data_IF_589042658279
#
_entry.id   IF_589042658279
#
_cell.length_a   1.000
_cell.length_b   1.000
_cell.length_c   1.000
_cell.angle_alpha   90.00
_cell.angle_beta   90.00
_cell.angle_gamma   90.00
#
_symmetry.space_group_name_H-M   'P 1'
#
loop_
_entity.id
_entity.type
_entity.pdbx_description
1 polymer ?
#
# COMPACT_ATOMS: atom_id res chain seq x y z
N UNK A 1 10.15 -8.39 -10.37
CA UNK A 1 8.62 -8.80 -9.36
C UNK A 1 9.13 -10.31 -9.68
N UNK A 2 9.25 -11.33 -8.83
CA UNK A 2 9.05 -12.41 -8.53
C UNK A 2 8.05 -13.31 -7.86
N UNK A 3 7.78 -14.34 -8.27
CA UNK A 3 6.62 -14.99 -7.57
C UNK A 3 7.77 -16.46 -7.25
N UNK A 4 7.40 -16.79 -5.91
CA UNK A 4 8.09 -17.66 -5.23
C UNK A 4 7.67 -18.28 -4.27
N UNK A 5 8.28 -19.40 -3.05
CA UNK A 5 7.74 -19.73 -1.99
C UNK A 5 9.34 -19.58 -1.36
N UNK A 6 9.08 -19.41 0.30
CA UNK A 6 10.20 -19.30 0.84
C UNK A 6 9.35 -19.89 2.31
N UNK A 7 10.53 -21.19 2.71
CA UNK A 7 10.10 -21.84 4.00
C UNK A 7 11.00 -21.27 5.25
N UNK A 8 10.26 -21.11 6.63
CA UNK A 8 10.53 -20.55 7.56
C UNK A 8 9.85 -21.71 8.26
N UNK A 9 10.99 -22.14 9.14
CA UNK A 9 11.03 -22.45 10.48
C UNK A 9 9.98 -21.76 11.37
N UNK A 10 8.80 -21.96 12.21
CA UNK A 10 8.12 -21.04 12.92
C UNK A 10 8.83 -21.83 14.37
N UNK A 11 9.55 -20.95 15.29
CA UNK A 11 10.19 -21.51 16.18
C UNK A 11 8.64 -21.79 17.41
N UNK A 12 8.37 -23.24 17.66
CA UNK A 12 7.30 -23.40 18.76
C UNK A 12 8.17 -22.61 20.62
N UNK A 13 7.63 -22.02 20.31
CA UNK A 13 7.75 -21.48 21.78
C UNK A 13 9.11 -21.11 22.62
N UNK A 14 10.00 -20.80 21.85
CA UNK A 14 11.74 -20.64 22.20
C UNK A 14 11.57 -19.04 21.82
N UNK A 15 11.78 -18.14 23.37
CA UNK A 15 12.46 -16.29 22.91
C UNK A 15 13.99 -17.19 22.17
N UNK A 16 13.62 -16.16 21.21
CA UNK A 16 14.99 -16.66 20.14
C UNK A 16 15.83 -15.32 20.64
N UNK A 17 17.14 -15.61 20.69
CA UNK A 17 18.16 -14.74 21.05
C UNK A 17 17.78 -13.83 19.80
N UNK A 18 18.52 -12.58 19.39
CA UNK A 18 18.34 -11.79 18.41
C UNK A 18 19.25 -11.99 17.48
N UNK A 19 19.35 -12.47 16.29
CA UNK A 19 20.42 -12.26 15.85
C UNK A 19 21.57 -11.62 15.56
N UNK A 20 23.15 -11.81 15.36
CA UNK A 20 23.81 -10.92 15.51
C UNK A 20 23.68 -9.84 15.16
N UNK A 21 23.59 -8.15 15.50
CA UNK A 21 23.56 -7.13 14.91
C UNK A 21 24.53 -7.17 13.84
N UNK A 22 24.63 -6.91 12.85
CA UNK A 22 25.76 -6.27 12.18
C UNK A 22 25.92 -5.01 12.87
N UNK A 23 27.04 -5.04 13.45
CA UNK A 23 27.87 -3.40 13.86
C UNK A 23 26.99 -2.41 12.74
N UNK A 24 26.30 -1.24 13.36
CA UNK A 24 25.91 -0.12 12.59
C UNK A 24 27.02 0.54 12.05
N UNK A 25 27.44 1.50 11.30
CA UNK A 25 28.53 2.40 11.28
C UNK A 25 28.65 3.19 12.05
N UNK A 26 29.46 3.48 12.87
CA UNK A 26 30.03 4.50 13.95
C UNK A 26 29.10 6.18 13.86
N UNK A 27 29.31 6.94 12.75
CA UNK A 27 28.53 7.54 12.21
C UNK A 27 27.05 7.34 13.23
N UNK A 28 26.31 6.56 12.94
CA UNK A 28 24.97 5.98 13.86
C UNK A 28 24.87 6.31 15.05
N UNK A 29 26.07 6.30 15.91
CA UNK A 29 26.32 7.00 17.01
C UNK A 29 26.47 7.77 17.58
N UNK A 30 26.90 8.59 16.49
CA UNK A 30 27.00 10.25 16.92
C UNK A 30 25.95 10.68 16.61
N UNK A 31 24.82 9.72 15.96
CA UNK A 31 23.40 10.62 15.54
C UNK A 31 22.40 10.06 16.53
N UNK A 32 22.55 9.17 17.69
CA UNK A 32 21.71 8.59 18.83
C UNK A 32 21.84 9.31 19.71
N UNK A 33 23.46 10.19 20.25
CA UNK A 33 23.04 10.41 20.74
C UNK A 33 22.96 12.06 20.79
N UNK A 34 22.58 12.87 19.98
CA UNK A 34 22.01 14.13 19.57
C UNK A 34 20.34 13.58 19.75
N UNK A 35 20.08 13.32 19.52
CA UNK A 35 18.16 12.69 19.64
C UNK A 35 17.69 12.76 20.94
N UNK A 36 18.24 12.00 22.20
CA UNK A 36 17.66 11.73 23.04
C UNK A 36 17.35 12.63 24.31
N UNK A 37 17.54 14.44 24.00
CA UNK A 37 17.09 15.05 25.05
C UNK A 37 15.62 16.07 24.09
N UNK A 38 15.13 15.85 23.04
CA UNK A 38 14.33 16.85 22.49
C UNK A 38 13.02 15.61 22.57
N UNK A 39 13.50 13.94 22.11
CA UNK A 39 12.33 13.23 21.78
C UNK A 39 11.62 12.45 23.22
N UNK A 40 11.58 13.23 24.24
CA UNK A 40 10.72 13.05 25.96
C UNK A 40 9.63 13.62 25.07
N UNK A 41 8.77 12.64 24.77
CA UNK A 41 7.09 12.76 24.66
C UNK A 41 6.58 12.46 23.07
N UNK A 42 7.49 12.55 22.25
CA UNK A 42 7.32 12.07 20.90
C UNK A 42 6.92 10.50 20.26
N UNK A 43 6.18 10.02 19.71
CA UNK A 43 5.67 8.83 19.15
C UNK A 43 6.44 8.89 18.27
N UNK A 44 7.78 8.19 17.83
CA UNK A 44 8.05 8.13 16.55
C UNK A 44 8.30 6.55 16.07
N UNK A 45 7.91 6.47 14.56
CA UNK A 45 8.18 5.26 13.67
C UNK A 45 9.05 5.91 12.79
N UNK A 46 10.37 5.25 12.36
CA UNK A 46 10.90 5.18 11.69
C UNK A 46 11.53 3.97 10.00
N UNK A 47 11.44 4.76 9.25
CA UNK A 47 11.71 3.38 7.52
C UNK A 47 13.14 4.44 7.12
N UNK A 48 13.91 3.54 6.30
CA UNK A 48 14.99 4.16 5.42
C UNK A 48 14.70 5.64 4.32
N UNK A 49 13.47 5.92 4.35
CA UNK A 49 12.98 7.43 3.68
C UNK A 49 12.38 8.11 4.58
N UNK A 50 12.00 8.33 5.46
CA UNK A 50 11.35 8.69 6.23
C UNK A 50 10.80 8.67 7.86
N UNK A 51 10.73 9.62 8.73
CA UNK A 51 10.30 9.83 9.56
C UNK A 51 8.53 9.94 9.96
N UNK A 52 7.64 8.95 10.70
CA UNK A 52 6.32 9.45 11.18
C UNK A 52 6.41 9.76 12.52
N UNK A 53 5.63 10.88 12.38
CA UNK A 53 5.41 11.00 13.89
C UNK A 53 3.56 10.82 14.04
N UNK A 54 3.07 10.47 15.48
CA UNK A 54 1.97 9.97 15.78
C UNK A 54 1.50 11.26 16.76
N UNK A 55 0.24 11.74 16.66
CA UNK A 55 -0.29 12.50 17.74
C UNK A 55 -0.95 11.92 18.80
N UNK A 56 -0.60 11.90 19.66
CA UNK A 56 -1.23 11.80 21.53
C UNK A 56 -2.67 12.00 21.41
N UNK A 57 -3.10 13.16 21.03
CA UNK A 57 -4.29 13.33 21.46
C UNK A 57 -5.00 12.50 20.16
N UNK A 58 -4.91 12.03 19.03
CA UNK A 58 -5.54 11.48 18.21
C UNK A 58 -5.10 10.11 17.61
N UNK A 59 -3.73 10.07 17.81
CA UNK A 59 -3.86 8.85 17.42
C UNK A 59 -3.28 8.91 16.12
N UNK A 60 -3.35 9.70 15.25
CA UNK A 60 -3.12 9.97 13.60
C UNK A 60 -1.78 10.38 13.12
N UNK A 61 -1.59 10.50 12.02
CA UNK A 61 -0.04 10.70 12.05
C UNK A 61 -0.11 12.49 12.14
N UNK A 62 0.38 13.07 13.02
CA UNK A 62 1.04 14.49 13.09
C UNK A 62 2.05 14.92 12.05
N UNK A 63 2.69 14.00 11.51
CA UNK A 63 3.75 14.32 10.03
C UNK A 63 4.30 13.24 9.97
N UNK A 64 4.75 13.89 8.20
CA UNK A 64 5.73 12.57 7.76
C UNK A 64 6.74 13.29 7.35
N UNK A 65 8.15 12.86 7.56
CA UNK A 65 9.31 13.94 7.49
C UNK A 65 10.08 12.97 6.28
N UNK A 66 10.54 13.60 5.53
CA UNK A 66 11.82 12.90 4.69
C UNK A 66 13.45 13.00 5.64
N UNK A 67 13.56 11.84 5.62
CA UNK A 67 14.92 11.89 5.88
C UNK A 67 16.64 12.02 4.84
N UNK A 68 17.35 12.33 5.18
CA UNK A 68 17.61 13.13 6.97
C UNK A 68 17.21 14.02 7.34
N UNK A 69 16.75 15.43 6.15
CA UNK A 69 16.55 16.65 6.76
C UNK A 69 15.20 17.08 6.33
N UNK A 70 13.74 16.68 6.58
CA UNK A 70 12.33 17.48 5.42
C UNK A 70 11.70 18.01 6.75
N UNK A 71 10.83 19.10 5.92
CA UNK A 71 9.98 19.13 6.52
C UNK A 71 8.11 18.49 6.54
N UNK A 72 7.93 18.21 7.17
CA UNK A 72 6.01 17.81 6.89
C UNK A 72 5.59 17.47 6.40
N UNK A 73 5.54 16.88 5.36
CA UNK A 73 4.99 16.55 4.48
C UNK A 73 3.51 16.36 4.14
N UNK A 74 3.09 15.46 5.06
CA UNK A 74 1.54 14.65 5.51
C UNK A 74 1.24 15.04 6.61
N UNK A 75 -0.05 14.71 7.20
CA UNK A 75 -0.90 14.60 7.99
C UNK A 75 -1.64 13.96 7.73
N UNK A 76 -2.49 12.87 8.78
CA UNK A 76 -3.45 11.36 8.27
C UNK A 76 -4.34 11.66 10.12
N UNK A 77 -5.49 11.46 9.47
CA UNK A 77 -6.62 11.29 10.89
C UNK A 77 -8.07 10.52 10.23
N UNK A 78 -8.39 9.85 11.21
CA UNK A 78 -9.91 9.49 10.75
C UNK A 78 -10.80 10.49 10.80
N UNK A 79 -12.10 10.52 10.04
CA UNK A 79 -13.21 11.29 10.75
C UNK A 79 -14.33 10.58 10.10
N UNK A 80 -15.51 11.04 10.77
CA UNK A 80 -16.67 10.86 10.00
C UNK A 80 -17.25 12.26 9.18
N UNK A 81 -17.50 12.14 7.95
CA UNK A 81 -18.38 13.08 7.61
C UNK A 81 -19.49 13.34 7.31
N UNK A 82 -20.68 13.97 7.66
CA UNK A 82 -22.16 14.70 8.19
C UNK A 82 -22.39 15.35 7.28
N UNK A 83 -24.13 15.10 6.52
CA UNK A 83 -24.24 15.93 5.98
C UNK A 83 -24.71 17.22 6.62
N UNK A 84 -24.58 18.02 7.14
CA UNK A 84 -24.98 18.81 8.06
C UNK A 84 -23.47 19.50 8.49
N UNK A 85 -23.39 20.90 8.84
CA UNK A 85 -22.35 21.44 10.03
C UNK A 85 -22.88 20.33 11.53
N UNK A 86 -21.30 19.99 12.08
CA UNK A 86 -21.67 19.29 13.10
C UNK A 86 -21.37 20.34 14.35
N UNK A 87 -22.52 21.17 14.91
CA UNK A 87 -22.27 21.64 15.83
C UNK A 87 -23.25 23.29 15.67
N UNK A 88 -24.08 23.45 17.01
CA UNK A 88 -24.79 24.92 16.86
C UNK A 88 -23.93 26.26 16.50
N UNK A 89 -23.98 26.77 15.56
CA UNK A 89 -23.27 28.13 15.19
C UNK A 89 -21.80 28.07 14.13
N UNK A 90 -21.59 26.50 13.97
CA UNK A 90 -20.98 26.58 12.96
C UNK A 90 -20.73 27.04 11.77
N UNK A 91 -20.47 27.42 10.77
CA UNK A 91 -20.62 28.17 9.39
C UNK A 91 -20.15 26.90 8.73
N UNK A 92 -21.38 27.19 7.54
CA UNK A 92 -21.77 26.16 6.30
C UNK A 92 -20.05 26.05 5.27
N UNK A 93 -19.69 27.45 5.62
CA UNK A 93 -18.16 28.15 4.78
C UNK A 93 -16.90 27.51 5.40
N UNK A 94 -16.90 26.78 6.81
CA UNK A 94 -15.57 25.87 6.86
C UNK A 94 -16.10 24.20 6.58
N UNK A 95 -15.25 23.46 6.39
CA UNK A 95 -15.21 22.56 5.76
C UNK A 95 -14.85 21.59 6.57
N UNK A 96 -14.62 21.94 8.25
CA UNK A 96 -14.13 21.04 8.95
C UNK A 96 -15.58 21.34 10.01
N UNK A 97 -16.60 21.93 9.82
CA UNK A 97 -17.54 21.90 10.81
C UNK A 97 -18.32 20.61 10.41
N UNK A 98 -18.19 20.11 9.10
CA UNK A 98 -19.03 18.63 9.08
C UNK A 98 -18.18 17.51 9.34
N UNK A 99 -16.85 17.16 10.37
CA UNK A 99 -16.62 16.64 10.51
C UNK A 99 -16.71 16.24 12.00
N UNK A 100 -16.65 14.66 12.38
CA UNK A 100 -16.02 14.17 13.95
C UNK A 100 -14.78 14.66 14.19
N UNK A 101 -14.48 14.62 15.27
CA UNK A 101 -13.38 14.42 15.93
C UNK A 101 -12.56 13.70 16.66
N UNK A 102 -11.20 12.85 15.83
CA UNK A 102 -10.71 11.86 16.61
C UNK A 102 -9.92 12.19 18.15
N UNK A 103 -10.52 11.36 18.57
CA UNK A 103 -9.78 11.45 19.97
C UNK A 103 -8.80 9.99 20.33
N UNK A 104 -7.86 10.02 21.09
CA UNK A 104 -7.07 8.51 21.03
C UNK A 104 -7.47 8.11 22.87
N UNK A 105 -7.61 7.45 23.19
CA UNK A 105 -7.63 6.59 24.12
C UNK A 105 -6.59 5.86 25.03
N UNK A 106 -6.03 4.99 24.03
CA UNK A 106 -4.96 4.33 24.06
C UNK A 106 -3.67 4.37 23.03
N UNK A 107 -2.37 4.05 23.65
CA UNK A 107 -1.26 4.02 22.54
C UNK A 107 -0.11 3.57 22.77
N UNK A 108 -0.10 2.41 22.41
CA UNK A 108 0.99 1.49 22.89
C UNK A 108 1.86 1.24 21.44
N UNK A 109 3.43 0.98 21.94
CA UNK A 109 3.98 0.72 20.72
C UNK A 109 4.75 -0.77 20.67
N UNK A 110 4.79 -1.11 19.73
CA UNK A 110 5.22 -2.91 19.68
C UNK A 110 6.42 -2.71 18.96
N UNK A 111 7.24 -3.73 19.16
CA UNK A 111 7.77 -3.96 17.83
C UNK A 111 7.77 -5.57 17.88
N UNK A 112 7.48 -6.42 16.52
CA UNK A 112 7.39 -7.75 16.43
C UNK A 112 8.98 -8.78 15.79
N UNK A 113 8.94 -9.78 16.02
CA UNK A 113 10.34 -10.24 16.31
C UNK A 113 10.98 -10.19 14.48
N UNK A 114 9.91 -9.77 13.42
CA UNK A 114 10.71 -9.56 12.22
C UNK A 114 11.40 -8.43 12.51
N UNK A 115 11.14 -7.58 12.96
CA UNK A 115 11.63 -6.26 13.13
C UNK A 115 10.59 -5.61 12.62
N UNK A 116 9.52 -5.35 12.80
CA UNK A 116 8.31 -4.21 12.27
C UNK A 116 8.01 -3.84 13.54
N UNK A 117 8.20 -2.20 13.46
CA UNK A 117 7.65 -0.98 14.34
C UNK A 117 6.16 -1.00 14.35
N UNK A 118 5.60 -1.27 15.30
CA UNK A 118 3.91 -0.81 15.22
C UNK A 118 3.62 0.43 16.91
N UNK A 119 2.65 1.01 16.13
CA UNK A 119 1.99 1.48 16.90
C UNK A 119 0.93 1.65 16.90
N UNK A 120 -0.08 1.18 17.99
CA UNK A 120 -1.17 0.42 18.08
C UNK A 120 -2.14 1.64 18.65
N UNK A 121 -3.29 2.30 18.16
CA UNK A 121 -3.75 3.38 19.12
C UNK A 121 -5.36 2.78 18.92
N UNK A 122 -6.38 2.83 20.04
CA UNK A 122 -7.43 2.59 20.63
C UNK A 122 -8.14 4.07 20.33
N UNK A 123 -9.28 4.56 20.38
CA UNK A 123 -10.21 5.84 20.65
C UNK A 123 -11.66 6.09 19.65
N UNK A 124 -11.87 6.51 20.07
CA UNK A 124 -12.84 6.90 19.30
C UNK A 124 -13.50 8.50 18.46
N UNK A 125 -14.26 8.76 17.89
CA UNK A 125 -14.84 9.20 16.86
C UNK A 125 -15.99 10.09 17.53
N UNK A 126 -15.96 11.83 17.86
CA UNK A 126 -17.16 12.51 18.83
C UNK A 126 -17.26 13.40 17.74
N UNK A 127 -18.64 13.71 17.88
CA UNK A 127 -19.46 14.71 17.59
C UNK A 127 -18.85 16.31 17.66
N UNK A 128 -19.27 17.53 17.72
CA UNK A 128 -18.91 18.69 18.22
C UNK A 128 -19.66 18.73 19.44
N UNK A 129 -20.71 18.12 20.21
CA UNK A 129 -21.14 17.71 21.36
C UNK A 129 -20.08 16.82 21.89
N UNK A 130 -20.01 16.51 21.87
CA UNK A 130 -18.76 15.06 22.23
C UNK A 130 -19.55 13.74 22.45
N UNK A 131 -20.76 13.56 21.83
CA UNK A 131 -21.78 12.34 21.50
C UNK A 131 -20.73 11.23 20.70
N UNK A 132 -20.42 9.93 21.11
CA UNK A 132 -19.92 8.88 20.53
C UNK A 132 -20.60 8.51 18.98
N UNK A 133 -19.68 8.70 18.13
CA UNK A 133 -19.64 8.23 17.00
C UNK A 133 -19.12 6.98 16.30
N UNK A 134 -18.04 6.68 16.52
CA UNK A 134 -17.18 5.28 16.27
C UNK A 134 -16.60 5.09 17.25
N UNK A 135 -16.10 3.76 17.47
CA UNK A 135 -15.08 3.49 18.33
C UNK A 135 -14.16 3.08 17.23
N UNK A 136 -12.85 3.23 17.32
CA UNK A 136 -11.69 2.84 16.44
C UNK A 136 -10.32 2.32 16.87
N UNK A 137 -9.78 1.36 16.33
CA UNK A 137 -8.55 0.74 16.11
C UNK A 137 -7.51 1.43 14.98
N UNK A 138 -6.87 1.43 15.12
CA UNK A 138 -5.25 1.79 14.11
C UNK A 138 -4.17 1.79 14.49
N UNK A 139 -3.51 0.47 13.38
CA UNK A 139 -2.24 0.06 13.79
C UNK A 139 -1.45 1.29 12.51
N UNK A 140 -0.36 1.78 12.91
CA UNK A 140 0.50 2.34 12.24
C UNK A 140 1.94 1.53 12.57
N UNK A 141 2.33 0.59 11.21
CA UNK A 141 3.17 -0.46 11.12
C UNK A 141 4.15 0.03 9.90
N UNK A 142 5.66 0.10 10.30
CA UNK A 142 7.26 0.58 9.74
C UNK A 142 7.38 -0.89 9.78
N UNK A 143 7.93 -1.32 8.32
CA UNK A 143 8.80 -2.62 8.50
C UNK A 143 9.72 -2.20 7.52
N UNK A 144 10.94 -2.66 7.51
CA UNK A 144 12.26 -2.82 7.48
C UNK A 144 12.52 -3.07 5.64
N UNK A 145 11.31 -3.93 5.11
CA UNK A 145 11.33 -4.48 3.95
C UNK A 145 10.50 -3.79 2.80
N UNK A 146 9.80 -3.08 3.27
CA UNK A 146 8.67 -2.15 2.67
C UNK A 146 9.10 -0.14 2.46
N UNK A 147 8.52 -0.35 1.12
CA UNK A 147 9.30 1.06 0.68
C UNK A 147 7.75 2.00 1.70
N UNK A 148 7.03 1.43 2.06
CA UNK A 148 5.75 2.58 2.49
C UNK A 148 5.19 1.80 4.01
N UNK A 149 4.72 2.52 4.29
CA UNK A 149 4.15 2.28 6.40
C UNK A 149 2.79 2.23 5.84
N UNK A 150 2.12 0.82 6.68
CA UNK A 150 0.97 0.35 6.69
C UNK A 150 0.08 1.11 7.70
N UNK A 151 -1.42 1.42 7.05
CA UNK A 151 -2.00 2.03 8.28
C UNK A 151 -2.99 0.89 8.11
N UNK A 152 -3.58 0.01 9.04
CA UNK A 152 -4.53 -0.45 9.45
C UNK A 152 -5.57 -0.09 10.68
N UNK A 153 -6.41 -0.21 9.80
CA UNK A 153 -7.86 0.25 10.47
C UNK A 153 -9.24 -0.40 10.46
N UNK A 154 -9.58 -0.39 11.72
CA UNK A 154 -11.05 -1.24 12.50
C UNK A 154 -11.64 0.44 13.12
N UNK A 155 -12.91 0.28 12.26
CA UNK A 155 -14.08 1.18 12.73
C UNK A 155 -15.28 0.48 13.00
N UNK A 156 -16.10 0.28 14.20
CA UNK A 156 -17.02 0.07 15.13
C UNK A 156 -18.22 1.12 15.08
N UNK A 157 -18.81 2.00 13.96
CA UNK A 157 -19.57 2.51 13.89
C UNK A 157 -21.09 2.48 15.08
N UNK A 158 -21.35 3.45 16.03
CA UNK A 158 -22.26 3.68 16.17
C UNK A 158 -23.19 4.64 15.15
N UNK A 159 -22.72 5.67 14.55
CA UNK A 159 -23.61 6.01 13.76
C UNK A 159 -23.43 5.75 12.26
N UNK A 160 -24.68 5.20 11.90
CA UNK A 160 -24.33 4.90 10.13
C UNK A 160 -24.20 6.33 9.18
N UNK A 161 -23.66 6.10 8.74
CA UNK A 161 -23.77 7.26 6.97
C UNK A 161 -25.15 7.41 6.30
N UNK A 162 -25.52 8.34 6.10
CA UNK A 162 -26.65 8.57 5.38
C UNK A 162 -26.45 8.30 4.09
N UNK A 163 -27.84 8.28 3.42
CA UNK A 163 -28.11 7.58 1.86
C UNK A 163 -27.08 8.29 1.06
N UNK A 164 -26.27 9.72 1.17
CA UNK A 164 -25.40 10.24 -0.44
C UNK A 164 -24.17 10.00 0.05
N UNK A 165 -23.55 9.23 -0.24
CA UNK A 165 -22.47 8.50 -0.04
C UNK A 165 -21.52 9.64 -0.18
N UNK A 166 -21.38 10.65 -0.78
CA UNK A 166 -20.43 11.68 -0.88
C UNK A 166 -20.55 13.12 0.21
N UNK A 167 -21.88 13.08 0.88
CA UNK A 167 -22.02 13.54 1.61
C UNK A 167 -22.37 13.33 3.43
N UNK A 168 -21.93 12.26 3.37
CA UNK A 168 -21.98 11.08 5.07
C UNK A 168 -21.30 9.97 4.66
N UNK A 169 -20.20 9.47 5.29
CA UNK A 169 -19.37 8.40 5.19
C UNK A 169 -17.89 8.72 6.41
N UNK A 170 -17.20 7.78 6.79
CA UNK A 170 -16.22 7.75 7.51
C UNK A 170 -14.91 7.81 6.41
N UNK A 171 -14.10 8.46 6.82
CA UNK A 171 -12.62 8.88 5.92
C UNK A 171 -11.65 8.35 6.54
N UNK A 172 -10.25 8.16 5.92
CA UNK A 172 -9.26 8.52 6.29
C UNK A 172 -9.03 9.67 5.68
N UNK A 173 -8.66 10.58 6.20
CA UNK A 173 -8.47 12.02 5.86
C UNK A 173 -6.88 12.26 5.72
N UNK A 174 -6.25 12.84 4.79
CA UNK A 174 -5.08 13.32 4.35
C UNK A 174 -4.89 14.46 3.83
N UNK A 175 -3.69 15.81 4.68
CA UNK A 175 -3.83 16.63 4.57
C UNK A 175 -2.01 17.31 4.50
N UNK A 176 -1.65 18.29 3.31
CA UNK A 176 -0.69 18.45 3.02
C UNK A 176 -0.47 19.65 2.82
N UNK A 177 1.21 19.88 3.44
CA UNK A 177 1.80 21.12 3.11
C UNK A 177 2.01 22.09 1.84
N UNK A 178 2.30 21.42 1.36
CA UNK A 178 2.81 22.08 -0.27
C UNK A 178 1.75 22.11 -1.03
N UNK A 179 1.31 23.39 -1.81
CA UNK A 179 -0.15 23.99 -2.47
C UNK A 179 -0.18 23.19 -3.69
N UNK A 180 1.68 23.22 -4.22
CA UNK A 180 1.67 23.30 -5.42
C UNK A 180 1.92 21.78 -6.26
N UNK A 181 1.86 20.72 -5.24
CA UNK A 181 1.43 19.11 -5.14
C UNK A 181 0.04 18.76 -6.07
N UNK A 182 0.57 18.37 -7.20
CA UNK A 182 -0.60 17.66 -8.47
C UNK A 182 -1.64 16.53 -7.93
N UNK A 183 -2.13 16.43 -8.27
CA UNK A 183 -3.06 14.76 -7.90
C UNK A 183 -3.07 14.33 -9.05
N UNK A 184 -2.42 13.51 -8.46
CA UNK A 184 -2.66 11.73 -9.75
C UNK A 184 -3.24 10.39 -8.91
N UNK A 185 -4.12 9.79 -9.66
CA UNK A 185 -5.00 8.87 -9.72
C UNK A 185 -4.62 7.13 -10.26
N UNK A 186 -4.49 6.08 -9.78
CA UNK A 186 -4.72 5.04 -10.97
C UNK A 186 -5.82 5.02 -11.84
N UNK A 187 -5.61 4.89 -12.79
CA UNK A 187 -6.58 4.31 -14.35
C UNK A 187 -6.49 3.16 -14.77
N UNK A 188 -6.93 2.03 -14.06
CA UNK A 188 -6.32 1.00 -14.16
C UNK A 188 -5.09 0.28 -13.50
N UNK A 189 -3.96 0.20 -14.28
CA UNK A 189 -2.68 -0.22 -14.23
C UNK A 189 -1.88 1.40 -14.90
N UNK A 190 -2.48 2.21 -14.94
CA UNK A 190 -1.78 3.55 -15.50
C UNK A 190 -2.09 4.83 -14.69
N UNK A 191 -1.34 5.45 -14.26
CA UNK A 191 -1.45 6.92 -13.53
C UNK A 191 -1.95 8.07 -14.27
N UNK A 192 -2.74 8.97 -13.88
CA UNK A 192 -3.77 10.31 -14.73
C UNK A 192 -3.31 11.22 -13.80
N UNK A 193 -3.20 13.23 -14.03
CA UNK A 193 -3.42 13.87 -13.21
C UNK A 193 -5.27 14.08 -13.24
N UNK A 194 -5.16 14.44 -11.73
CA UNK A 194 -7.15 15.07 -11.95
C UNK A 194 -6.93 15.83 -10.76
N UNK A 195 -8.11 17.29 -11.55
CA UNK A 195 -8.46 18.08 -11.12
C UNK A 195 -9.83 18.30 -10.19
N UNK A 196 -10.24 16.92 -10.23
CA UNK A 196 -11.93 16.46 -9.56
C UNK A 196 -12.03 16.70 -8.15
N UNK A 197 -12.83 17.01 -7.73
CA UNK A 197 -13.29 17.27 -6.44
C UNK A 197 -13.42 16.00 -5.88
N UNK A 198 -13.83 14.84 -6.89
CA UNK A 198 -14.79 13.89 -6.62
C UNK A 198 -14.07 12.44 -7.37
N UNK A 199 -13.65 11.70 -7.23
CA UNK A 199 -12.71 10.66 -8.38
C UNK A 199 -12.56 9.56 -7.79
N UNK A 200 -12.87 8.37 -8.55
CA UNK A 200 -11.93 7.19 -8.43
C UNK A 200 -11.02 6.74 -8.99
N UNK A 201 -10.11 5.85 -7.78
CA UNK A 201 -8.54 5.87 -7.77
C UNK A 201 -8.56 4.06 -7.49
N UNK A 202 -8.60 3.12 -7.99
CA UNK A 202 -8.53 2.11 -7.96
C UNK A 202 -7.27 1.03 -6.66
N UNK A 203 -5.82 1.81 -7.43
CA UNK A 203 -4.64 1.38 -6.72
C UNK A 203 -4.15 2.21 -5.93
N UNK A 204 -4.16 3.41 -6.02
CA UNK A 204 -3.21 4.64 -5.83
C UNK A 204 -3.47 5.88 -6.08
N UNK A 205 -3.30 6.91 -4.83
CA UNK A 205 -3.51 8.51 -4.91
C UNK A 205 -1.99 8.87 -4.83
N UNK A 206 -1.23 9.78 -6.09
CA UNK A 206 -0.62 10.50 -5.88
C UNK A 206 -0.25 11.96 -5.55
N UNK A 207 0.42 12.33 -4.56
CA UNK A 207 0.82 13.93 -4.72
C UNK A 207 2.13 14.15 -5.45
N UNK A 208 1.94 14.87 -6.09
CA UNK A 208 3.30 14.85 -7.17
C UNK A 208 3.72 16.53 -6.88
N UNK A 209 4.89 16.77 -6.21
CA UNK A 209 5.68 17.53 -5.84
C UNK A 209 6.57 18.06 -6.84
N UNK A 210 7.41 18.81 -6.64
CA UNK A 210 8.68 19.35 -7.25
C UNK A 210 10.11 18.38 -6.93
N UNK A 211 9.55 18.03 -5.16
CA UNK A 211 10.68 17.67 -4.35
C UNK A 211 10.46 15.95 -4.08
N UNK A 212 9.39 16.00 -3.54
CA UNK A 212 8.99 14.72 -3.50
C UNK A 212 7.41 13.90 -3.89
N UNK A 213 7.28 13.30 -3.97
CA UNK A 213 6.36 12.47 -4.72
C UNK A 213 5.24 11.59 -3.36
N UNK A 214 4.71 11.43 -2.89
CA UNK A 214 3.83 10.91 -1.74
C UNK A 214 3.04 10.11 -2.16
N UNK A 215 2.88 9.23 -1.98
CA UNK A 215 1.79 7.61 -2.33
C UNK A 215 1.27 7.01 -1.17
N UNK A 216 -0.38 7.42 -1.69
CA UNK A 216 -1.23 6.81 -0.78
C UNK A 216 -1.66 5.12 -1.30
N UNK A 217 -1.51 4.28 -1.02
CA UNK A 217 -1.78 2.94 -2.06
C UNK A 217 -3.12 2.42 -0.90
N UNK A 218 -4.35 2.34 -1.88
CA UNK A 218 -5.97 1.89 -1.45
C UNK A 218 -6.59 1.58 -2.21
N UNK A 219 -5.64 0.33 -2.36
CA UNK A 219 -6.23 -1.01 -2.88
C UNK A 219 -7.83 -1.43 -2.11
N UNK A 220 -8.81 -1.40 -3.15
CA UNK A 220 -9.65 -2.15 -2.10
C UNK A 220 -10.67 -0.57 -1.67
N UNK A 221 -10.11 0.78 -1.63
CA UNK A 221 -10.69 2.34 -1.46
C UNK A 221 -10.92 2.82 -2.37
N UNK A 222 -11.71 2.74 -3.38
CA UNK A 222 -11.84 3.57 -4.88
C UNK A 222 -11.84 4.60 -4.72
N UNK A 223 -12.87 5.24 -3.91
CA UNK A 223 -13.66 6.41 -3.65
C UNK A 223 -12.96 8.03 -2.79
N UNK A 224 -12.32 9.09 -3.47
CA UNK A 224 -11.77 10.13 -2.71
C UNK A 224 -12.52 10.92 -3.26
N UNK A 225 -12.46 12.04 -1.97
CA UNK A 225 -12.83 13.77 -2.32
C UNK A 225 -11.74 13.86 -1.55
N UNK A 226 -11.34 15.10 -2.63
CA UNK A 226 -10.94 16.63 -2.33
C UNK A 226 -11.42 17.53 -1.35
N UNK A 227 -11.27 17.89 -0.34
CA UNK A 227 -11.45 18.69 0.46
C UNK A 227 -11.28 20.36 0.50
N UNK A 228 -11.05 20.94 -0.42
CA UNK A 228 -10.17 22.19 -0.44
C UNK A 228 -8.81 21.82 -1.44
N UNK A 229 -7.82 22.29 -0.79
CA UNK A 229 -6.44 22.86 -2.23
C UNK A 229 -5.49 21.33 -1.71
N UNK A 230 -5.98 21.27 -0.13
CA UNK A 230 -4.60 20.51 0.38
C UNK A 230 -5.16 18.97 1.25
N UNK A 231 -6.29 18.82 1.16
CA UNK A 231 -6.87 17.66 1.95
C UNK A 231 -7.64 16.49 0.93
N UNK A 232 -7.31 15.35 1.39
CA UNK A 232 -8.09 14.12 0.81
C UNK A 232 -8.67 13.18 1.64
N UNK A 233 -9.99 12.81 1.32
CA UNK A 233 -10.97 11.88 2.49
C UNK A 233 -10.44 11.09 1.15
N UNK A 234 -10.42 9.73 2.06
CA UNK A 234 -9.97 8.35 1.34
C UNK A 234 -11.55 7.40 1.88
N UNK A 235 -12.50 7.46 1.59
CA UNK A 235 -13.90 6.75 1.67
C UNK A 235 -13.20 5.58 2.41
N UNK A 236 -14.00 5.19 3.65
CA UNK A 236 -13.89 3.66 4.30
C UNK A 236 -15.58 3.28 4.30
N UNK A 237 -16.05 4.16 4.88
CA UNK A 237 -17.34 3.41 5.21
C UNK A 237 -18.47 4.23 4.74
N UNK A 238 -19.17 3.98 3.47
CA UNK A 238 -20.50 4.54 3.30
C UNK A 238 -21.49 3.98 4.04
N UNK A 239 -23.11 4.22 3.65
CA UNK A 239 -23.98 3.53 3.79
C UNK A 239 -24.34 2.18 3.09
N UNK A 240 -24.47 0.78 3.99
CA UNK A 240 -24.99 -0.14 3.31
C UNK A 240 -23.63 -0.80 3.30
N UNK A 241 -22.37 -0.29 3.87
CA UNK A 241 -20.99 -0.87 3.82
C UNK A 241 -20.83 -1.94 5.22
N UNK A 242 -20.65 -3.18 5.06
CA UNK A 242 -20.68 -4.23 6.07
C UNK A 242 -18.84 -4.49 7.18
N UNK A 243 -18.04 -3.72 6.19
CA UNK A 243 -16.64 -3.79 5.91
C UNK A 243 -16.35 -3.42 7.17
N UNK A 244 -15.84 -3.83 7.68
CA UNK A 244 -15.17 -2.98 9.27
C UNK A 244 -13.29 -2.70 9.38
N UNK A 245 -12.48 -3.18 8.48
CA UNK A 245 -11.32 -3.48 8.32
C UNK A 245 -10.84 -2.46 7.59
N UNK A 246 -9.85 -1.95 6.81
CA UNK A 246 -9.29 -1.25 5.97
C UNK A 246 -7.53 -1.03 6.18
N UNK A 247 -6.95 -1.60 4.82
CA UNK A 247 -5.76 -1.27 4.93
C UNK A 247 -5.23 -0.18 3.89
N UNK A 248 -4.43 0.75 4.29
CA UNK A 248 -3.76 2.05 3.46
C UNK A 248 -1.69 1.81 3.33
N UNK A 249 -1.79 2.45 2.63
CA UNK A 249 -0.15 1.74 2.82
C UNK A 249 0.27 3.92 2.31
N UNK A 250 1.21 4.28 2.82
CA UNK A 250 1.57 5.41 2.49
C UNK A 250 3.28 5.36 2.46
N UNK A 251 3.79 6.21 1.13
CA UNK A 251 4.59 5.89 0.72
C UNK A 251 5.59 6.99 0.62
N UNK A 252 6.85 7.31 0.54
CA UNK A 252 7.26 8.57 0.14
C UNK A 252 8.41 8.06 -1.09
N UNK A 253 8.43 8.66 -2.00
CA UNK A 253 9.12 8.71 -3.59
C UNK A 253 9.37 7.38 -3.83
N UNK A 254 7.64 6.68 -3.70
CA UNK A 254 7.32 5.03 -4.05
C UNK A 254 7.62 4.59 -5.90
N UNK A 255 8.85 4.56 -6.10
CA UNK A 255 8.44 4.62 -7.99
C UNK A 255 8.18 3.49 -8.48
N UNK A 256 7.54 2.67 -7.90
CA UNK A 256 6.46 1.65 -8.47
C UNK A 256 4.97 1.49 -8.33
N UNK A 257 4.52 2.44 -7.96
CA UNK A 257 3.32 2.74 -7.09
C UNK A 257 2.26 1.53 -7.24
N UNK A 258 1.73 1.00 -8.86
CA UNK A 258 0.88 -0.17 -8.90
C UNK A 258 1.53 -1.67 -8.38
N UNK A 259 2.68 -1.71 -8.31
CA UNK A 259 3.58 -2.90 -7.43
C UNK A 259 3.56 -2.98 -6.17
N UNK A 260 3.61 -1.42 -5.66
CA UNK A 260 3.70 -0.98 -4.27
C UNK A 260 2.15 -1.90 -3.63
N UNK A 261 0.64 -1.21 -4.68
CA UNK A 261 -0.51 -0.99 -4.07
C UNK A 261 -0.69 -2.75 -4.43
N UNK A 262 -0.25 -3.57 -5.48
CA UNK A 262 -0.17 -4.98 -5.44
C UNK A 262 0.15 -5.80 -4.11
N UNK A 263 1.27 -4.84 -3.92
CA UNK A 263 2.17 -5.83 -2.67
C UNK A 263 1.40 -5.70 -1.55
N UNK A 264 0.29 -4.35 -1.59
CA UNK A 264 -0.42 -4.67 -0.45
C UNK A 264 -1.61 -5.57 -0.37
N UNK A 265 -2.45 -5.52 -1.36
CA UNK A 265 -3.49 -5.93 -1.99
C UNK A 265 -3.65 -7.48 -1.76
N UNK A 266 -2.34 -8.28 -2.10
CA UNK A 266 -1.70 -9.30 -2.03
C UNK A 266 -0.57 -9.94 -1.35
N UNK A 267 -1.25 -9.95 0.07
CA UNK A 267 0.68 -10.33 1.17
C UNK A 267 0.72 -11.68 1.10
N UNK A 268 1.96 -12.36 0.86
CA UNK A 268 2.11 -13.46 1.11
C UNK A 268 1.26 -14.28 1.64
N UNK A 269 0.83 -15.24 1.23
CA UNK A 269 0.23 -16.77 1.80
C UNK A 269 1.08 -17.55 3.30
N UNK A 270 0.35 -17.54 3.96
CA UNK A 270 1.59 -18.76 4.93
C UNK A 270 0.60 -19.59 4.86
N UNK A 271 1.04 -21.00 4.96
CA UNK A 271 0.57 -22.24 4.63
C UNK A 271 1.45 -23.08 6.20
N UNK A 272 0.66 -23.28 7.08
CA UNK A 272 1.36 -23.81 8.35
C UNK A 272 1.27 -25.26 8.13
N UNK A 273 2.02 -25.88 8.89
CA UNK A 273 2.53 -27.62 9.36
C UNK A 273 2.20 -28.24 8.14
N UNK A 274 3.50 -27.26 7.01
CA UNK A 274 3.72 -28.10 5.94
C UNK A 274 5.19 -28.79 6.04
N UNK A 275 5.57 -29.59 6.00
CA UNK A 275 7.19 -30.14 6.01
C UNK A 275 8.26 -29.50 5.22
N UNK A 276 9.25 -29.30 5.73
CA UNK A 276 10.16 -28.43 4.96
C UNK A 276 10.52 -28.94 3.57
N UNK A 277 10.07 -28.47 2.52
CA UNK A 277 10.55 -28.63 1.61
C UNK A 277 11.90 -28.76 0.91
N UNK A 278 12.73 -29.35 -0.09
CA UNK A 278 13.81 -29.50 -0.48
C UNK A 278 13.85 -28.84 -2.11
N UNK A 279 14.51 -27.90 -2.22
CA UNK A 279 15.12 -26.54 -1.70
C UNK A 279 13.82 -26.10 -0.64
N UNK A 280 14.23 -25.39 0.52
CA UNK A 280 13.95 -24.53 1.50
C UNK A 280 13.14 -23.23 0.98
N UNK A 281 13.35 -22.66 -0.04
CA UNK A 281 12.97 -21.72 -1.05
C UNK A 281 13.44 -21.70 -2.41
N UNK A 282 12.20 -21.55 -3.50
CA UNK A 282 12.31 -21.43 -5.06
C UNK A 282 11.59 -20.22 -5.23
N UNK A 283 11.74 -19.85 -6.30
CA UNK A 283 11.31 -19.06 -7.46
C UNK A 283 10.17 -19.32 -8.42
N UNK A 284 9.55 -19.22 -8.80
CA UNK A 284 8.60 -19.72 -9.93
C UNK A 284 8.65 -18.85 -11.42
N UNK A 285 8.18 -17.48 -10.98
CA UNK A 285 8.58 -17.13 -12.51
C UNK A 285 9.08 -15.61 -12.04
N UNK A 286 10.04 -14.69 -12.67
CA UNK A 286 10.61 -13.38 -12.96
C UNK A 286 10.63 -12.41 -13.77
N UNK A 287 10.17 -11.19 -14.01
CA UNK A 287 10.40 -10.36 -14.55
C UNK A 287 11.74 -9.48 -14.63
N UNK A 288 12.59 -8.95 -15.73
CA UNK A 288 13.44 -8.50 -15.58
C UNK A 288 13.51 -6.25 -15.25
N UNK A 289 12.05 -6.65 -15.12
CA UNK A 289 12.12 -5.25 -15.26
C UNK A 289 11.10 -4.65 -13.89
N UNK A 290 10.76 -3.50 -13.37
CA UNK A 290 9.71 -3.27 -12.65
C UNK A 290 8.49 -2.55 -13.24
N UNK A 291 8.65 -1.78 -13.89
CA UNK A 291 7.58 -1.28 -14.86
C UNK A 291 6.75 -2.27 -15.43
N UNK A 292 7.02 -3.64 -15.33
CA UNK A 292 5.75 -4.71 -15.99
C UNK A 292 5.20 -5.08 -14.89
N UNK A 293 4.40 -5.55 -14.94
CA UNK A 293 3.59 -6.19 -13.79
C UNK A 293 3.01 -7.54 -14.48
N UNK A 294 2.94 -9.02 -13.95
CA UNK A 294 2.31 -9.94 -14.37
C UNK A 294 0.52 -9.52 -13.76
N UNK A 295 -0.16 -9.10 -14.80
CA UNK A 295 -1.27 -9.22 -13.69
C UNK A 295 -2.49 -10.32 -13.92
N UNK A 296 -2.03 -11.54 -14.83
CA UNK A 296 -2.65 -12.85 -14.68
C UNK A 296 -1.75 -13.91 -14.81
N UNK A 297 -2.00 -14.94 -14.61
CA UNK A 297 -1.08 -16.22 -14.87
C UNK A 297 -2.69 -17.12 -14.72
N UNK A 298 -2.75 -17.71 -16.30
CA UNK A 298 -3.83 -18.98 -16.35
C UNK A 298 -2.70 -20.17 -16.64
N UNK A 299 -3.06 -21.23 -15.46
CA UNK A 299 -2.20 -22.59 -15.41
C UNK A 299 -2.72 -23.60 -16.42
N UNK A 300 -2.44 -23.98 -17.63
CA UNK A 300 -3.41 -25.01 -18.64
C UNK A 300 -2.64 -26.21 -18.43
N UNK A 301 -3.53 -27.45 -17.65
CA UNK A 301 -3.20 -28.56 -17.71
C UNK A 301 -3.28 -29.85 -18.80
N UNK A 302 -3.31 -30.53 -18.87
CA UNK A 302 -3.13 -31.81 -19.85
C UNK A 302 -2.72 -32.91 -18.68
N UNK A 303 -3.81 -33.94 -18.72
CA UNK A 303 -3.78 -35.05 -18.20
C UNK A 303 -3.11 -35.40 -16.64
N UNK A 304 -3.44 -33.91 -15.89
CA UNK A 304 -3.12 -33.44 -14.71
C UNK A 304 -1.65 -32.74 -14.42
N UNK A 305 -0.81 -33.29 -15.56
CA UNK A 305 0.11 -31.89 -15.85
C UNK A 305 0.39 -30.77 -16.34
N UNK A 306 0.88 -29.59 -15.56
CA UNK A 306 1.34 -28.09 -15.93
C UNK A 306 2.19 -28.29 -17.68
N UNK A 307 1.24 -27.87 -18.60
CA UNK A 307 1.96 -27.84 -20.12
C UNK A 307 1.75 -26.37 -20.29
N UNK A 308 1.04 -25.65 -20.17
CA UNK A 308 1.45 -24.40 -20.63
C UNK A 308 1.14 -23.49 -19.34
N UNK A 309 1.45 -22.26 -19.65
CA UNK A 309 1.31 -21.21 -18.83
C UNK A 309 1.07 -19.79 -19.97
N UNK A 310 -0.35 -19.36 -19.59
CA UNK A 310 -1.17 -18.45 -20.09
C UNK A 310 -0.93 -16.74 -19.23
N UNK A 311 -0.16 -16.08 -19.47
CA UNK A 311 0.89 -15.10 -18.77
C UNK A 311 -0.01 -13.65 -19.39
N UNK A 312 -0.47 -12.74 -18.59
CA UNK A 312 -1.12 -11.32 -19.27
C UNK A 312 0.47 -10.35 -18.29
N UNK A 313 0.92 -10.05 -19.30
CA UNK A 313 1.88 -8.69 -18.76
C UNK A 313 1.26 -7.19 -19.07
N UNK A 314 1.39 -6.49 -17.91
CA UNK A 314 1.18 -4.93 -18.40
C UNK A 314 1.98 -4.12 -17.96
N UNK A 315 2.30 -3.21 -18.83
CA UNK A 315 3.23 -2.23 -18.33
C UNK A 315 2.65 -0.69 -17.81
N UNK A 316 3.09 -0.52 -16.67
CA UNK A 316 2.37 0.46 -15.84
C UNK A 316 3.00 1.94 -15.32
N UNK A 317 4.19 2.29 -16.13
CA UNK A 317 4.67 3.35 -15.82
C UNK A 317 4.66 4.42 -17.16
N UNK A 318 4.46 4.08 -18.65
CA UNK A 318 4.21 4.75 -19.70
C UNK A 318 5.74 4.82 -20.08
N UNK A 319 6.58 3.53 -19.97
CA UNK A 319 7.83 3.55 -20.34
C UNK A 319 7.79 1.78 -21.67
N UNK A 320 8.05 2.47 -22.56
CA UNK A 320 7.73 1.05 -23.66
C UNK A 320 9.79 0.15 -23.83
N UNK A 321 9.84 -0.78 -23.96
CA UNK A 321 10.93 -1.53 -23.66
C UNK A 321 10.82 -2.98 -23.71
N UNK A 322 11.66 -3.37 -23.98
CA UNK A 322 12.18 -5.30 -23.67
C UNK A 322 11.86 -5.68 -22.30
N UNK A 323 11.15 -6.16 -22.62
CA UNK A 323 11.13 -7.75 -21.41
C UNK A 323 11.44 -8.75 -21.63
N UNK A 324 12.22 -9.90 -20.43
CA UNK A 324 12.58 -10.94 -20.37
C UNK A 324 11.53 -11.37 -19.26
N UNK A 325 10.75 -12.55 -19.54
CA UNK A 325 10.35 -13.61 -18.51
C UNK A 325 11.18 -14.96 -18.32
N UNK A 326 11.31 -14.84 -17.34
CA UNK A 326 12.15 -16.18 -16.80
C UNK A 326 11.44 -16.92 -15.70
N UNK A 327 11.20 -18.67 -16.04
CA UNK A 327 10.60 -19.71 -15.64
C UNK A 327 11.00 -20.50 -14.93
N UNK A 328 10.99 -20.59 -13.48
CA UNK A 328 11.60 -22.16 -12.90
C UNK A 328 12.04 -23.60 -13.48
N UNK A 329 11.58 -23.62 -15.11
CA UNK A 329 11.11 -24.70 -15.62
C UNK A 329 11.62 -24.37 -16.95
N UNK A 330 12.41 -25.29 -18.09
CA UNK A 330 12.61 -24.62 -19.40
C UNK A 330 11.66 -24.98 -20.08
N UNK A 331 11.37 -23.58 -21.03
CA UNK A 331 10.69 -23.53 -21.72
C UNK A 331 10.81 -23.94 -23.37
N UNK A 332 9.47 -24.78 -23.55
CA UNK A 332 10.05 -25.82 -24.63
C UNK A 332 9.34 -24.30 -25.84
N UNK A 333 8.56 -23.73 -25.97
CA UNK A 333 8.30 -22.91 -27.03
C UNK A 333 7.22 -21.60 -26.22
N UNK A 334 7.64 -20.65 -26.44
CA UNK A 334 6.57 -19.12 -26.44
C UNK A 334 6.51 -18.48 -27.53
N UNK A 335 4.49 -18.01 -27.23
CA UNK A 335 4.23 -17.20 -28.02
C UNK A 335 3.18 -15.63 -27.53
N UNK A 336 3.57 -15.06 -28.66
CA UNK A 336 2.32 -13.71 -27.98
C UNK A 336 1.26 -14.47 -28.91
N UNK A 337 0.47 -14.18 -28.01
CA UNK A 337 -1.41 -14.64 -28.56
C UNK A 337 -2.26 -13.09 -28.37
N UNK A 338 -3.30 -13.10 -28.88
CA UNK A 338 -3.98 -12.06 -28.39
C UNK A 338 -5.18 -12.61 -26.84
N UNK A 339 -5.87 -11.90 -26.88
CA UNK A 339 -7.20 -12.11 -25.58
C UNK A 339 -8.08 -13.32 -25.78
N UNK A 340 -8.15 -13.95 -27.13
CA UNK A 340 -8.82 -15.06 -27.48
C UNK A 340 -8.20 -16.24 -27.41
N UNK A 341 -6.44 -16.15 -27.29
CA UNK A 341 -5.76 -17.09 -27.39
C UNK A 341 -5.47 -17.57 -28.71
N UNK A 342 -5.36 -16.51 -29.77
CA UNK A 342 -4.48 -16.63 -31.28
C UNK A 342 -3.36 -16.31 -31.10
N UNK A 343 -2.56 -17.11 -32.28
CA UNK A 343 -1.09 -17.02 -31.96
C UNK A 343 -0.69 -15.98 -32.86
N UNK A 344 -0.21 -14.72 -32.83
CA UNK A 344 0.39 -13.37 -33.15
C UNK A 344 1.24 -13.83 -33.52
N UNK A 345 2.40 -13.86 -33.20
CA UNK A 345 3.82 -13.96 -33.65
C UNK A 345 4.64 -15.09 -32.32
N UNK A 346 5.51 -15.65 -33.00
CA UNK A 346 6.68 -16.67 -32.18
C UNK A 346 7.57 -16.16 -31.25
N UNK A 347 7.78 -16.09 -29.71
CA UNK A 347 8.85 -15.42 -29.21
C UNK A 347 10.19 -16.00 -29.56
N UNK A 348 11.59 -15.23 -29.16
CA UNK A 348 12.96 -16.34 -29.15
C UNK A 348 12.53 -16.98 -27.35
N UNK A 349 13.04 -17.97 -27.47
CA UNK A 349 13.17 -18.95 -26.48
C UNK A 349 14.28 -19.48 -26.18
N UNK A 350 14.90 -18.87 -24.93
CA UNK A 350 16.19 -19.96 -24.74
C UNK A 350 16.49 -20.04 -23.30
N UNK A 351 16.28 -21.80 -23.24
CA UNK A 351 16.21 -22.40 -22.07
C UNK A 351 15.00 -21.99 -21.52
N UNK A 352 15.52 -21.49 -19.78
CA UNK A 352 14.18 -20.76 -18.73
C UNK A 352 13.46 -19.12 -19.16
N UNK A 353 14.26 -18.94 -20.25
CA UNK A 353 13.67 -17.65 -20.81
C UNK A 353 13.06 -17.30 -21.84
N UNK A 354 12.13 -16.04 -22.41
CA UNK A 354 11.74 -15.59 -23.74
C UNK A 354 11.18 -14.25 -23.25
N UNK A 355 11.94 -13.76 -24.49
CA UNK A 355 11.95 -12.13 -24.57
C UNK A 355 10.81 -11.69 -25.41
N UNK A 356 10.51 -10.65 -25.03
CA UNK A 356 9.41 -9.88 -25.81
C UNK A 356 9.13 -8.25 -25.59
N UNK A 357 9.30 -7.21 -26.67
CA UNK A 357 8.93 -6.45 -26.51
C UNK A 357 7.32 -5.72 -25.93
N UNK A 358 7.33 -4.60 -24.80
CA UNK A 358 5.98 -4.03 -24.43
C UNK A 358 6.45 -3.02 -24.92
N UNK A 359 5.21 -1.65 -25.14
CA UNK A 359 4.82 -0.30 -25.15
C UNK A 359 4.40 0.08 -24.06
N UNK A 360 4.20 1.62 -23.87
CA UNK A 360 3.95 2.48 -23.28
C UNK A 360 2.41 1.95 -22.91
N UNK A 361 2.19 1.43 -21.31
CA UNK A 361 0.62 0.98 -20.60
C UNK A 361 0.01 0.00 -21.59
N UNK A 362 1.18 -0.81 -22.36
CA UNK A 362 0.24 -1.98 -22.78
C UNK A 362 0.28 -2.90 -22.24
N UNK A 363 -0.87 -3.89 -22.52
CA UNK A 363 -1.30 -5.40 -22.34
C UNK A 363 -0.55 -6.16 -23.01
N UNK A 364 -0.51 -7.38 -22.98
CA UNK A 364 0.45 -7.69 -23.51
C UNK A 364 -0.28 -9.49 -23.04
N UNK A 365 -0.47 -10.70 -24.10
CA UNK A 365 -1.16 -11.71 -23.75
C UNK A 365 0.45 -12.93 -24.26
N UNK A 366 0.96 -13.96 -23.34
CA UNK A 366 1.98 -14.87 -23.83
C UNK A 366 1.31 -16.07 -23.33
N UNK A 367 1.55 -17.58 -24.44
CA UNK A 367 1.59 -18.22 -24.03
C UNK A 367 2.77 -19.27 -23.95
N UNK A 368 3.18 -19.81 -22.50
CA UNK A 368 4.54 -20.51 -22.55
C UNK A 368 4.51 -21.37 -22.53
N UNK A 369 4.59 -22.60 -23.52
CA UNK A 369 4.71 -23.78 -23.00
C UNK A 369 6.04 -24.77 -22.52
N UNK A 370 5.74 -25.46 -21.31
CA UNK A 370 7.10 -25.97 -20.61
C UNK A 370 7.37 -27.22 -21.14
N UNK A 371 8.68 -27.53 -20.72
CA UNK A 371 8.97 -28.95 -21.58
C UNK A 371 8.64 -30.04 -20.30
N UNK A 372 8.29 -31.18 -20.73
CA UNK A 372 7.87 -32.32 -20.10
C UNK A 372 9.09 -32.82 -19.35
N UNK A 373 8.80 -33.33 -18.05
CA UNK A 373 9.69 -33.58 -16.87
C UNK A 373 10.35 -35.17 -17.02
#
# INVERSE_FOLDING_TARGET
>A
PSFGYSWTEYPAGSESEPPPQRKAPWWNRLWAQRSSSEEEGKIILQTESCQIQVDRTTGGIQGLYPLPYGRNLLGQKLAMRFTQPNGSGQSEDDPEAFYSRMIAETIERRETASGEKEVETTGRLVDAGGELVAKFTQVICASPHLPFVRLHIRLDPERMPEANPWNSYYACRFAWSDESMAVRRSLGLASSETELERFESLYFVQLAGSSHTLTLLTPGLPYHRMVGLRKLDTLLLVRGETTREFTIGIGLNVRYPVQAAMQLLQPAVEIPQIPSPSPTSAWFLGLDVHNVVVSAIEPVSADGELVELRIVLTETEGRAGPVNLRLCRPIQSAYRIDAFGEVLEPLAVKDDQCGTNIGRFQTIFLSVKLTHS
#
